data_IF_913694307853
#
_entry.id   IF_913694307853
#
_cell.length_a   1.000
_cell.length_b   1.000
_cell.length_c   1.000
_cell.angle_alpha   90.00
_cell.angle_beta   90.00
_cell.angle_gamma   90.00
#
_symmetry.space_group_name_H-M   'P 1'
#
loop_
_entity.id
_entity.type
_entity.pdbx_description
1 polymer ?
#
# COMPACT_ATOMS: atom_id res chain seq x y z
N UNK A 1 -16.87 3.11 9.58
CA UNK A 1 -15.30 2.36 9.17
C UNK A 1 -14.88 1.41 8.49
N UNK A 2 -15.11 1.22 7.43
CA UNK A 2 -14.96 0.36 6.34
C UNK A 2 -13.47 -0.09 5.69
N UNK A 3 -13.25 -1.21 6.04
CA UNK A 3 -11.25 -1.53 5.61
C UNK A 3 -11.58 -2.55 4.59
N UNK A 4 -11.00 -2.63 3.23
CA UNK A 4 -10.93 -3.37 2.23
C UNK A 4 -9.53 -4.09 2.14
N UNK A 5 -8.98 -5.05 1.40
CA UNK A 5 -8.26 -5.35 1.30
C UNK A 5 -8.34 -5.77 -0.53
N UNK A 6 -6.92 -5.62 -1.33
CA UNK A 6 -6.78 -5.50 -2.81
C UNK A 6 -5.67 -6.15 -3.15
N UNK A 7 -5.27 -7.39 -3.53
CA UNK A 7 -3.99 -7.62 -4.14
C UNK A 7 -4.41 -7.20 -5.74
N UNK A 8 -3.76 -6.13 -5.85
CA UNK A 8 -3.74 -5.20 -7.18
C UNK A 8 -2.40 -5.98 -8.33
N UNK A 9 -1.50 -6.59 -7.91
CA UNK A 9 -0.90 -7.27 -9.24
C UNK A 9 -0.08 -6.11 -9.76
N UNK A 10 0.61 -5.73 -8.81
CA UNK A 10 0.94 -4.24 -9.33
C UNK A 10 0.59 -2.98 -9.61
N UNK A 11 0.95 -2.27 -8.56
CA UNK A 11 0.40 -0.80 -8.42
C UNK A 11 0.51 0.02 -9.75
N UNK A 12 1.41 0.59 -9.81
CA UNK A 12 2.11 0.97 -11.29
C UNK A 12 0.69 0.76 -12.41
N UNK A 13 0.25 -0.48 -12.47
CA UNK A 13 -0.10 -0.91 -13.77
C UNK A 13 -1.79 -0.52 -13.41
N UNK A 14 -2.27 -0.80 -11.78
CA UNK A 14 -3.52 -0.61 -11.75
C UNK A 14 -4.03 0.62 -10.90
N UNK A 15 -2.67 1.60 -10.57
CA UNK A 15 -2.94 3.28 -10.08
C UNK A 15 -4.31 3.70 -10.02
N UNK A 16 -4.43 4.19 -11.50
CA UNK A 16 -5.87 4.95 -12.18
C UNK A 16 -7.11 4.13 -11.04
N UNK A 17 -6.93 2.45 -11.16
CA UNK A 17 -8.27 1.97 -11.34
C UNK A 17 -8.27 1.69 -9.45
N UNK A 18 -7.57 1.91 -9.07
CA UNK A 18 -7.45 2.10 -7.39
C UNK A 18 -7.63 3.41 -6.82
N UNK A 19 -7.10 4.52 -7.63
CA UNK A 19 -7.80 5.74 -7.34
C UNK A 19 -9.50 6.03 -7.58
N UNK A 20 -9.70 5.37 -8.58
CA UNK A 20 -11.24 5.63 -9.08
C UNK A 20 -12.40 4.88 -8.10
N UNK A 21 -11.71 3.62 -7.79
CA UNK A 21 -12.38 2.94 -6.69
C UNK A 21 -12.60 3.34 -5.61
N UNK A 22 -11.45 3.74 -5.14
CA UNK A 22 -11.26 4.84 -3.88
C UNK A 22 -12.12 5.82 -3.80
N UNK A 23 -11.81 6.52 -4.75
CA UNK A 23 -13.15 7.79 -5.05
C UNK A 23 -14.78 7.50 -5.17
N UNK A 24 -14.93 6.52 -5.36
CA UNK A 24 -16.16 5.96 -5.57
C UNK A 24 -16.96 4.75 -4.44
N UNK A 25 -15.65 4.61 -3.53
CA UNK A 25 -16.31 3.79 -2.36
C UNK A 25 -15.91 4.26 -0.80
N UNK A 26 -16.28 4.83 -0.54
CA UNK A 26 -16.14 5.68 1.04
C UNK A 26 -15.26 4.83 1.77
N UNK A 27 -14.26 4.21 1.28
CA UNK A 27 -13.29 3.33 2.63
C UNK A 27 -12.52 3.77 2.70
N UNK A 28 -12.01 3.64 4.29
CA UNK A 28 -11.42 4.01 5.61
C UNK A 28 -10.05 3.75 5.43
N UNK A 29 -9.76 2.51 5.22
CA UNK A 29 -8.56 2.07 4.59
C UNK A 29 -8.22 1.00 3.99
N UNK A 30 -7.43 1.14 3.11
CA UNK A 30 -7.60 -0.09 1.88
C UNK A 30 -5.84 -0.85 2.08
N UNK A 31 -5.55 -2.57 2.16
CA UNK A 31 -4.56 -2.90 2.02
C UNK A 31 -4.34 -3.25 1.24
N UNK A 32 -3.04 -3.08 0.59
CA UNK A 32 -2.73 -3.57 -0.69
C UNK A 32 -1.70 -4.95 -0.93
N UNK A 33 -1.82 -5.83 -1.28
CA UNK A 33 -0.99 -6.46 -1.88
C UNK A 33 -0.46 -6.98 -2.97
N UNK A 34 0.42 -7.78 -3.06
CA UNK A 34 1.16 -7.38 -4.88
C UNK A 34 1.78 -6.23 -5.34
N UNK A 35 2.15 -5.28 -4.29
CA UNK A 35 2.33 -3.77 -5.22
C UNK A 35 3.50 -3.63 -6.20
N UNK A 36 4.59 -4.80 -5.99
CA UNK A 36 5.45 -5.04 -6.77
C UNK A 36 6.49 -3.49 -7.38
N UNK A 37 6.57 -3.13 -6.46
CA UNK A 37 6.89 -1.43 -6.11
C UNK A 37 7.89 -1.14 -5.11
N UNK A 38 9.02 -0.41 -5.38
CA UNK A 38 10.20 0.14 -4.78
C UNK A 38 9.50 0.81 -3.94
N UNK A 39 9.65 1.35 -2.29
CA UNK A 39 9.36 2.72 -1.63
C UNK A 39 9.18 3.79 -2.52
N UNK A 40 10.57 3.98 -2.58
CA UNK A 40 11.29 5.45 -3.51
C UNK A 40 10.48 5.85 -4.65
N UNK A 41 9.54 4.07 -5.50
CA UNK A 41 8.81 4.38 -6.81
C UNK A 41 7.36 4.12 -6.40
N UNK A 42 6.52 4.29 -5.24
CA UNK A 42 5.21 4.19 -4.97
C UNK A 42 4.71 5.58 -5.10
N UNK A 43 3.49 5.38 -5.43
CA UNK A 43 2.66 6.66 -6.06
C UNK A 43 1.87 7.62 -4.98
N UNK A 44 2.86 7.54 -4.09
CA UNK A 44 2.38 8.26 -2.98
C UNK A 44 1.56 9.51 -3.18
N UNK A 45 2.05 10.68 -3.96
CA UNK A 45 1.67 11.94 -4.48
C UNK A 45 0.45 11.62 -4.64
N UNK A 46 -0.06 10.73 -5.75
CA UNK A 46 -1.55 10.36 -6.60
C UNK A 46 -2.40 10.02 -5.08
N UNK A 47 -1.95 9.16 -4.66
CA UNK A 47 -2.54 8.85 -3.35
C UNK A 47 -2.67 9.72 -2.48
N UNK A 48 -2.34 10.67 -1.85
CA UNK A 48 -2.11 11.98 -1.36
C UNK A 48 -3.01 13.31 -1.30
N UNK A 49 -3.07 13.30 -3.01
CA UNK A 49 -4.19 14.09 -3.53
C UNK A 49 -5.22 13.44 -3.68
N UNK A 50 -5.68 12.89 -3.09
CA UNK A 50 -7.16 11.96 -2.79
C UNK A 50 -7.66 12.08 -1.52
N UNK A 51 -6.48 12.53 -0.57
CA UNK A 51 -7.43 12.88 0.57
C UNK A 51 -6.57 11.22 1.36
N UNK A 52 -5.64 10.04 0.86
CA UNK A 52 -5.00 9.23 1.69
C UNK A 52 -3.87 9.21 2.05
N UNK A 53 -3.15 9.11 3.48
CA UNK A 53 -2.13 8.51 3.64
C UNK A 53 -1.44 7.13 3.26
N UNK A 54 -0.53 6.69 3.16
CA UNK A 54 0.20 5.29 3.46
C UNK A 54 1.40 4.76 3.50
N UNK A 55 1.28 4.03 4.09
CA UNK A 55 2.27 2.92 4.79
C UNK A 55 2.78 1.81 3.77
N UNK A 56 3.96 2.06 3.52
CA UNK A 56 4.48 1.38 2.32
C UNK A 56 5.87 0.43 2.84
N UNK A 57 5.85 -0.69 2.24
CA UNK A 57 6.69 -1.89 2.17
C UNK A 57 7.17 -2.63 0.92
N UNK A 58 7.70 -2.28 0.27
CA UNK A 58 7.88 -2.72 -1.09
C UNK A 58 9.45 -2.97 -1.61
N UNK A 59 9.80 -3.69 -2.26
CA UNK A 59 10.58 -4.50 -3.05
C UNK A 59 10.40 -4.50 -4.96
N UNK A 60 11.50 -4.45 -5.70
CA UNK A 60 11.16 -4.91 -7.23
C UNK A 60 10.40 -6.22 -7.28
N UNK A 61 9.52 -6.34 -8.89
CA UNK A 61 9.23 -7.14 -9.39
C UNK A 61 8.24 -7.85 -8.54
N UNK A 62 8.35 -7.85 -7.21
CA UNK A 62 7.62 -9.26 -7.02
C UNK A 62 6.99 -8.48 -5.56
N UNK A 63 6.02 -9.17 -4.53
CA UNK A 63 5.73 -8.67 -3.52
C UNK A 63 4.97 -7.52 -3.23
N UNK A 64 5.29 -6.69 -1.84
CA UNK A 64 5.31 -5.77 -1.50
C UNK A 64 3.75 -5.45 -0.83
N UNK A 65 3.29 -4.69 -0.15
CA UNK A 65 2.41 -4.34 1.09
C UNK A 65 2.72 -3.16 0.94
N UNK A 66 1.14 -1.96 0.89
CA UNK A 66 0.85 -0.98 1.51
C UNK A 66 -0.50 -0.78 2.31
N UNK A 67 -0.73 0.14 3.13
CA UNK A 67 -2.25 0.59 3.81
C UNK A 67 -2.13 1.76 3.53
N UNK A 68 -3.46 2.13 3.04
CA UNK A 68 -4.11 3.45 2.42
C UNK A 68 -4.59 3.91 3.64
N UNK A 69 -5.06 5.05 4.13
CA UNK A 69 -6.10 5.30 5.19
C UNK A 69 -6.22 6.70 5.16
N UNK A 70 -7.30 7.36 4.57
CA UNK A 70 -7.76 8.40 5.30
C UNK A 70 -7.18 9.28 6.31
N UNK A 71 -7.33 8.66 7.79
CA UNK A 71 -6.60 8.97 8.60
C UNK A 71 -4.96 8.86 8.69
N UNK A 72 -4.50 9.40 9.28
CA UNK A 72 -2.88 9.46 9.90
C UNK A 72 -2.33 8.06 10.60
N UNK A 73 -1.25 7.80 9.74
CA UNK A 73 -0.96 6.31 9.95
C UNK A 73 0.15 6.34 11.16
N UNK A 74 0.15 5.79 12.43
CA UNK A 74 1.53 5.53 13.13
C UNK A 74 1.89 4.44 13.63
N UNK A 75 2.99 4.09 14.28
CA UNK A 75 4.05 2.92 14.69
C UNK A 75 3.75 1.62 14.38
N UNK A 76 3.76 2.48 12.80
CA UNK A 76 3.97 1.14 11.35
C UNK A 76 4.95 0.26 12.04
N UNK A 77 4.35 -1.36 11.40
CA UNK A 77 5.65 -2.32 11.93
C UNK A 77 6.03 -3.30 10.51
N UNK A 78 7.08 -3.05 10.31
CA UNK A 78 7.78 -3.73 9.06
C UNK A 78 8.10 -5.15 9.28
N UNK A 79 8.67 -5.77 8.65
CA UNK A 79 8.54 -7.80 9.14
C UNK A 79 8.31 -8.28 10.08
N UNK A 80 8.63 -9.28 10.54
CA UNK A 80 8.73 -9.61 11.89
C UNK A 80 9.97 -9.47 12.72
N UNK A 81 9.62 -10.16 14.08
CA UNK A 81 10.48 -9.14 14.73
C UNK A 81 11.98 -10.09 14.56
N UNK A 82 11.94 -11.31 13.98
CA UNK A 82 13.62 -11.75 13.49
C UNK A 82 13.32 -12.07 12.16
N UNK A 83 12.55 -11.21 11.68
CA UNK A 83 13.36 -11.18 9.93
C UNK A 83 14.92 -10.76 9.80
N UNK A 84 15.15 -11.26 8.71
CA UNK A 84 16.56 -11.17 8.13
C UNK A 84 16.20 -9.96 6.92
N UNK A 85 17.63 -9.20 7.25
CA UNK A 85 17.42 -8.00 6.37
C UNK A 85 17.07 -7.98 4.67
N UNK A 86 17.54 -9.30 4.42
CA UNK A 86 16.70 -9.24 2.77
C UNK A 86 15.27 -10.46 2.81
N UNK A 87 14.38 -10.43 4.00
CA UNK A 87 13.47 -11.02 4.27
C UNK A 87 12.35 -10.54 2.55
N UNK A 88 11.59 -11.04 2.38
CA UNK A 88 10.07 -10.90 1.87
C UNK A 88 9.95 -9.63 2.07
N UNK A 89 9.75 -8.84 1.74
CA UNK A 89 8.56 -7.18 1.73
C UNK A 89 6.94 -7.88 1.79
N UNK A 90 6.48 -8.33 2.50
CA UNK A 90 5.14 -9.29 2.75
C UNK A 90 4.23 -8.67 3.54
N UNK A 91 5.07 -8.21 5.18
CA UNK A 91 4.02 -7.71 6.10
C UNK A 91 4.47 -5.90 6.55
N UNK A 92 3.44 -5.48 6.76
CA UNK A 92 3.77 -3.75 7.21
C UNK A 92 2.60 -4.10 8.68
#
# INVERSE_FOLDING_TARGET
MKIATWNVNSIAVRLEQVLSWLKTHDIDVLCLQETKCVDEKFPLEEIQKIGYNAAIMGQKSYNGVAILSKHEIKDVQKNFHDDVLDAPKRLI
#
